data_IF_840602827482
#
_entry.id   IF_840602827482
#
_cell.length_a   1.000
_cell.length_b   1.000
_cell.length_c   1.000
_cell.angle_alpha   90.00
_cell.angle_beta   90.00
_cell.angle_gamma   90.00
#
_symmetry.space_group_name_H-M   'P 1'
#
loop_
_entity.id
_entity.type
_entity.pdbx_description
1 polymer ?
#
# COMPACT_ATOMS: atom_id res chain seq x y z
N UNK A 1 -17.06 -13.24 5.07
CA UNK A 1 -17.04 -11.66 4.57
C UNK A 1 -16.18 -10.62 5.81
N UNK A 2 -15.40 -11.19 5.85
CA UNK A 2 -14.41 -10.27 6.52
C UNK A 2 -13.68 -9.49 6.32
N UNK A 3 -13.58 -8.77 5.14
CA UNK A 3 -12.97 -8.04 4.41
C UNK A 3 -11.95 -6.72 5.26
N UNK A 4 -12.52 -6.58 6.34
CA UNK A 4 -11.72 -6.11 7.82
C UNK A 4 -11.12 -6.66 8.26
N UNK A 5 -10.71 -8.55 8.42
CA UNK A 5 -9.49 -8.71 9.19
C UNK A 5 -8.13 -9.13 8.34
N UNK A 6 -8.05 -8.38 7.24
CA UNK A 6 -6.53 -8.62 6.28
C UNK A 6 -6.45 -7.16 6.17
N UNK A 7 -6.53 -6.43 6.97
CA UNK A 7 -5.62 -5.12 7.20
C UNK A 7 -3.96 -4.92 6.17
N UNK A 8 -3.13 -6.70 6.14
CA UNK A 8 -2.43 -6.62 5.30
C UNK A 8 -2.76 -5.92 3.80
N UNK A 9 -3.54 -6.56 3.18
CA UNK A 9 -4.67 -6.55 2.10
C UNK A 9 -5.11 -5.22 2.26
N UNK A 10 -5.42 -4.49 2.72
CA UNK A 10 -5.69 -2.99 2.81
C UNK A 10 -4.72 -2.37 2.57
N UNK A 11 -3.99 -2.22 3.05
CA UNK A 11 -2.44 -1.31 3.12
C UNK A 11 -1.78 -1.40 1.59
N UNK A 12 -1.79 -2.65 1.39
CA UNK A 12 -1.40 -3.06 -0.16
C UNK A 12 -2.22 -2.54 -1.05
N UNK A 13 -3.40 -2.31 -0.98
CA UNK A 13 -4.38 -1.56 -2.07
C UNK A 13 -3.81 -0.19 -2.23
N UNK A 14 -3.60 0.23 -0.85
CA UNK A 14 -3.68 1.62 -0.39
C UNK A 14 -2.02 1.98 -1.42
N UNK A 15 -0.94 1.21 -1.10
CA UNK A 15 0.21 1.02 -1.85
C UNK A 15 -0.20 1.13 -3.55
N UNK A 16 -0.79 0.34 -4.19
CA UNK A 16 -1.31 0.04 -5.61
C UNK A 16 -2.14 1.29 -5.78
N UNK A 17 -2.90 1.89 -5.35
CA UNK A 17 -3.56 3.46 -5.33
C UNK A 17 -2.43 4.51 -5.51
N UNK A 18 -1.42 4.51 -4.63
CA UNK A 18 -0.04 5.56 -4.54
C UNK A 18 0.27 5.38 -5.55
N UNK A 19 0.92 4.19 -6.29
CA UNK A 19 1.98 3.87 -7.64
C UNK A 19 1.05 4.04 -8.70
N UNK A 20 -0.07 3.84 -8.77
CA UNK A 20 -1.32 3.89 -9.64
C UNK A 20 -1.36 5.65 -10.01
N UNK A 21 -1.20 6.31 -9.29
CA UNK A 21 -1.57 8.23 -9.02
C UNK A 21 -0.26 8.38 -9.80
N UNK A 22 1.08 7.88 -9.50
CA UNK A 22 2.32 8.46 -9.52
C UNK A 22 2.44 8.45 -11.12
N UNK A 23 1.75 7.47 -11.44
CA UNK A 23 2.10 6.58 -13.24
C UNK A 23 0.96 7.58 -13.68
N UNK A 24 -0.25 7.83 -13.62
CA UNK A 24 -1.06 8.54 -14.00
C UNK A 24 -1.20 9.64 -14.47
N UNK A 25 -0.40 10.33 -12.94
CA UNK A 25 -0.40 12.05 -13.00
C UNK A 25 1.39 12.48 -12.61
N UNK A 26 1.86 12.48 -14.23
CA UNK A 26 2.65 13.48 -14.41
C UNK A 26 3.10 14.29 -13.31
N UNK A 27 3.95 14.30 -12.40
CA UNK A 27 4.30 15.58 -11.65
C UNK A 27 3.71 16.01 -10.22
N UNK A 28 2.68 14.48 -9.84
CA UNK A 28 2.68 14.26 -8.23
C UNK A 28 3.86 13.52 -7.81
N UNK A 29 5.19 14.34 -7.31
CA UNK A 29 5.91 13.21 -6.59
C UNK A 29 5.80 12.59 -5.12
N UNK A 30 5.34 11.21 -5.01
CA UNK A 30 5.17 11.08 -3.91
C UNK A 30 6.41 10.20 -3.44
N UNK A 31 6.85 11.02 -2.08
CA UNK A 31 8.31 10.62 -1.68
C UNK A 31 8.42 9.04 -1.35
N UNK A 32 9.45 8.42 -1.72
CA UNK A 32 10.01 7.41 -1.84
C UNK A 32 9.94 6.54 -0.60
N UNK A 33 10.50 7.36 0.25
CA UNK A 33 9.93 6.68 2.09
C UNK A 33 8.83 6.83 2.34
N UNK A 34 7.67 7.08 1.56
CA UNK A 34 6.59 7.14 2.58
C UNK A 34 6.07 5.49 1.36
N UNK A 35 6.34 5.33 0.19
CA UNK A 35 6.14 4.72 -0.25
C UNK A 35 6.37 3.11 0.14
N UNK A 36 8.18 3.23 0.43
CA UNK A 36 8.65 2.49 1.11
C UNK A 36 7.91 1.76 2.65
N UNK A 37 7.48 2.85 3.37
CA UNK A 37 7.24 2.23 4.46
C UNK A 37 5.55 1.95 4.33
N UNK A 38 5.25 2.02 3.37
CA UNK A 38 3.17 1.34 3.57
C UNK A 38 4.13 0.30 2.79
N UNK A 39 4.41 -0.01 1.78
CA UNK A 39 4.90 -1.40 1.08
C UNK A 39 5.86 -2.70 1.84
N UNK A 40 6.33 -2.20 2.79
CA UNK A 40 6.56 -3.04 4.29
C UNK A 40 5.53 -3.26 5.05
N UNK A 41 4.90 -2.73 5.63
CA UNK A 41 3.95 -2.76 6.83
C UNK A 41 2.99 -3.12 6.27
N UNK A 42 2.71 -3.33 4.69
CA UNK A 42 1.84 -4.08 3.87
C UNK A 42 1.97 -5.81 3.86
N UNK A 43 3.51 -5.77 3.61
CA UNK A 43 4.19 -7.09 3.35
C UNK A 43 4.13 -8.19 4.64
N UNK A 44 4.64 -7.11 6.17
CA UNK A 44 4.83 -7.84 7.12
C UNK A 44 3.20 -8.28 7.54
N UNK A 45 1.66 -7.34 7.69
CA UNK A 45 0.95 -7.69 8.16
C UNK A 45 0.33 -8.99 7.01
N UNK A 46 0.57 -8.90 5.50
CA UNK A 46 -0.05 -10.07 4.62
C UNK A 46 0.82 -11.55 5.59
N UNK A 47 2.29 -11.36 6.04
CA UNK A 47 3.06 -12.42 5.90
C UNK A 47 2.76 -13.12 7.28
N UNK A 48 2.11 -12.15 8.64
CA UNK A 48 1.45 -12.38 9.85
C UNK A 48 0.13 -13.08 9.71
N UNK A 49 -0.79 -13.21 8.27
CA UNK A 49 -1.97 -13.12 7.70
C UNK A 49 -2.91 -12.50 8.51
N UNK A 50 -2.76 -11.29 9.02
CA UNK A 50 -3.83 -10.36 9.25
C UNK A 50 -3.78 -8.86 8.50
#
# INVERSE_FOLDING_TARGET
MRLTNNIGFILLAIFLILIAISALVPGVPIPSVLTGIVALLAAIFILIGR
#
